data_IF_743855919847
#
_entry.id   IF_743855919847
#
_cell.length_a   1.000
_cell.length_b   1.000
_cell.length_c   1.000
_cell.angle_alpha   90.00
_cell.angle_beta   90.00
_cell.angle_gamma   90.00
#
_symmetry.space_group_name_H-M   'P 1'
#
loop_
_entity.id
_entity.type
_entity.pdbx_description
1 polymer ?
#
# COMPACT_ATOMS: atom_id res chain seq x y z
N UNK A 1 -12.98 -0.49 -36.43
CA UNK A 1 -12.00 -1.23 -36.01
C UNK A 1 -10.95 -0.84 -34.77
N UNK A 2 -11.34 -1.47 -33.23
CA UNK A 2 -10.79 -0.89 -32.03
C UNK A 2 -9.43 -1.63 -32.20
N UNK A 3 -8.68 -0.72 -32.01
CA UNK A 3 -7.21 -1.49 -31.74
C UNK A 3 -6.79 -1.98 -30.48
N UNK A 4 -6.29 -3.12 -30.84
CA UNK A 4 -5.97 -3.48 -29.08
C UNK A 4 -5.00 -2.86 -28.68
N UNK A 5 -5.51 -2.62 -27.51
CA UNK A 5 -5.02 -1.33 -26.66
C UNK A 5 -4.27 -2.48 -25.25
N UNK A 6 -2.69 -2.89 -25.78
CA UNK A 6 -2.25 -3.04 -24.73
C UNK A 6 -1.59 -2.16 -23.58
N UNK A 7 -2.88 -1.46 -22.74
CA UNK A 7 -2.23 -0.39 -21.68
C UNK A 7 -1.51 -0.96 -20.49
N UNK A 8 0.11 -1.30 -20.61
CA UNK A 8 0.63 -1.28 -19.16
C UNK A 8 1.04 0.25 -19.37
N UNK A 9 1.08 0.47 -18.13
CA UNK A 9 1.86 1.72 -17.51
C UNK A 9 3.31 2.02 -18.03
N UNK A 10 3.35 3.41 -19.06
CA UNK A 10 4.78 3.54 -19.69
C UNK A 10 5.58 4.94 -19.03
N UNK A 11 6.61 4.82 -18.67
CA UNK A 11 7.68 5.87 -18.37
C UNK A 11 8.69 5.98 -19.41
N UNK A 12 8.70 7.37 -20.32
CA UNK A 12 9.52 8.02 -20.62
C UNK A 12 10.01 8.99 -21.06
N UNK A 13 10.94 9.44 -21.88
CA UNK A 13 11.60 10.95 -21.60
C UNK A 13 12.24 11.40 -20.21
N UNK A 14 13.03 10.53 -19.75
CA UNK A 14 13.59 10.54 -18.67
C UNK A 14 14.62 11.58 -19.07
N UNK A 15 15.17 12.73 -18.34
CA UNK A 15 15.81 13.52 -18.41
C UNK A 15 16.09 13.85 -16.99
N UNK A 16 17.80 13.93 -16.46
CA UNK A 16 18.53 14.41 -15.29
C UNK A 16 18.57 15.69 -15.46
N UNK A 17 18.63 16.89 -14.92
CA UNK A 17 19.30 18.05 -14.47
C UNK A 17 20.04 18.61 -12.76
N UNK A 18 21.49 18.75 -13.25
CA UNK A 18 21.54 19.39 -11.53
C UNK A 18 21.00 20.69 -11.33
N UNK A 19 20.59 20.54 -10.76
CA UNK A 19 20.51 22.34 -9.49
C UNK A 19 20.72 22.36 -8.12
N UNK A 20 22.29 23.10 -7.93
CA UNK A 20 22.58 23.00 -7.20
C UNK A 20 23.03 21.72 -6.40
N UNK A 21 22.69 21.48 -4.91
CA UNK A 21 22.91 20.21 -4.48
C UNK A 21 21.51 19.55 -4.69
N UNK A 22 20.41 19.78 -5.56
CA UNK A 22 19.24 18.51 -5.89
C UNK A 22 19.76 17.73 -7.77
N UNK A 23 19.43 17.21 -7.80
CA UNK A 23 19.12 16.55 -8.84
C UNK A 23 17.61 16.50 -9.49
N UNK A 24 17.24 17.06 -10.41
CA UNK A 24 15.84 17.28 -11.00
C UNK A 24 15.63 16.08 -12.00
N UNK A 25 14.66 15.15 -12.28
CA UNK A 25 14.38 13.89 -12.95
C UNK A 25 13.10 14.50 -13.65
N UNK A 26 12.92 14.90 -14.77
CA UNK A 26 11.96 14.64 -15.63
C UNK A 26 11.43 13.37 -16.18
N UNK A 27 10.15 13.27 -16.01
CA UNK A 27 9.34 12.38 -16.85
C UNK A 27 7.88 12.72 -17.00
N UNK A 28 7.84 11.55 -18.60
CA UNK A 28 6.34 11.30 -18.87
C UNK A 28 5.50 10.19 -18.05
N UNK A 29 4.73 10.16 -17.67
CA UNK A 29 3.59 8.78 -17.49
C UNK A 29 2.18 8.48 -18.08
N UNK A 30 2.19 7.58 -18.67
CA UNK A 30 1.33 7.29 -19.50
C UNK A 30 0.65 6.09 -18.65
N UNK A 31 -0.54 6.12 -18.05
CA UNK A 31 -0.98 4.98 -16.64
C UNK A 31 -3.05 5.55 -17.02
N UNK A 32 -3.45 4.28 -16.98
CA UNK A 32 -4.98 4.28 -16.92
C UNK A 32 -5.49 4.42 -15.41
N UNK A 33 -4.64 3.69 -14.32
CA UNK A 33 -4.53 3.84 -13.08
C UNK A 33 -3.23 4.43 -12.37
N UNK A 34 -3.62 5.04 -11.24
CA UNK A 34 -2.14 5.68 -10.35
C UNK A 34 -1.54 5.01 -10.26
N UNK A 35 0.18 5.31 -10.38
CA UNK A 35 0.65 4.09 -9.76
C UNK A 35 1.87 4.68 -8.60
N UNK A 36 2.53 4.01 -8.27
CA UNK A 36 3.48 4.41 -7.23
C UNK A 36 4.77 4.23 -7.91
N UNK A 37 5.26 5.57 -8.13
CA UNK A 37 6.42 6.00 -8.64
C UNK A 37 7.63 5.77 -7.64
N UNK A 38 8.93 5.44 -8.10
CA UNK A 38 10.10 5.24 -7.25
C UNK A 38 11.18 5.85 -8.06
N UNK A 39 12.28 6.61 -7.45
CA UNK A 39 13.49 7.08 -8.22
C UNK A 39 14.66 5.92 -8.21
N UNK A 40 15.65 5.90 -9.06
CA UNK A 40 17.10 4.94 -8.95
C UNK A 40 18.02 5.68 -9.69
N UNK A 41 19.07 5.45 -8.52
CA UNK A 41 20.33 5.74 -9.50
C UNK A 41 21.32 4.64 -9.65
N UNK A 42 21.64 4.64 -10.58
CA UNK A 42 22.75 3.89 -11.42
C UNK A 42 24.27 4.65 -11.12
N UNK A 43 25.31 4.07 -10.61
CA UNK A 43 26.62 4.60 -10.80
C UNK A 43 27.59 4.24 -11.78
N UNK A 44 27.23 3.33 -12.61
CA UNK A 44 28.16 2.18 -13.15
C UNK A 44 27.60 2.31 -14.53
N UNK A 45 26.68 3.27 -15.53
CA UNK A 45 26.58 3.22 -16.40
C UNK A 45 25.19 2.15 -17.22
N UNK A 46 24.47 2.03 -15.93
CA UNK A 46 23.19 1.25 -15.99
C UNK A 46 23.57 -0.36 -15.34
N UNK A 47 24.72 -0.74 -15.27
CA UNK A 47 24.67 -1.84 -15.05
C UNK A 47 24.19 -2.40 -13.52
N UNK A 48 24.44 -1.40 -12.41
CA UNK A 48 23.87 -2.20 -11.44
C UNK A 48 22.78 -0.52 -11.09
N UNK A 49 21.79 -0.39 -10.54
CA UNK A 49 20.53 0.18 -10.03
C UNK A 49 20.80 0.10 -8.12
N UNK A 50 20.63 1.18 -7.61
CA UNK A 50 20.41 1.75 -6.07
C UNK A 50 18.56 0.77 -5.96
N UNK A 51 18.31 0.64 -4.34
CA UNK A 51 17.31 0.76 -4.06
C UNK A 51 16.62 2.31 -4.30
N UNK A 52 14.88 2.28 -4.18
CA UNK A 52 14.45 3.88 -4.10
C UNK A 52 15.31 5.09 -3.34
N UNK A 53 15.65 5.90 -4.16
CA UNK A 53 15.84 7.01 -3.66
C UNK A 53 15.05 7.27 -2.15
N UNK A 54 15.96 8.10 -1.38
CA UNK A 54 15.44 8.12 -0.02
C UNK A 54 15.15 10.60 -0.16
N UNK A 55 14.54 11.21 0.19
CA UNK A 55 14.59 12.53 0.49
C UNK A 55 14.34 13.43 -0.96
N UNK A 56 13.06 12.44 -1.60
CA UNK A 56 13.10 12.78 -3.15
C UNK A 56 11.54 13.57 -2.49
N UNK A 57 11.17 14.49 -3.66
CA UNK A 57 10.50 15.63 -3.42
C UNK A 57 9.46 15.53 -4.88
N UNK A 58 8.09 16.36 -5.12
CA UNK A 58 7.39 16.25 -6.15
C UNK A 58 6.66 15.17 -6.56
N UNK A 59 6.94 14.56 -7.93
CA UNK A 59 5.90 13.58 -8.61
C UNK A 59 6.07 12.10 -8.01
N UNK A 60 6.77 11.81 -6.84
CA UNK A 60 7.42 10.63 -6.42
C UNK A 60 6.29 9.84 -4.99
N UNK A 61 6.37 8.52 -4.69
CA UNK A 61 5.62 8.18 -4.14
C UNK A 61 4.21 7.77 -4.69
N UNK A 62 3.23 7.94 -3.89
CA UNK A 62 2.14 7.10 -4.31
C UNK A 62 0.64 7.93 -4.93
N UNK A 63 -0.46 7.79 -5.72
CA UNK A 63 -1.12 8.30 -6.52
C UNK A 63 -0.84 8.93 -7.68
N UNK A 64 0.13 8.61 -8.53
CA UNK A 64 0.83 9.81 -9.35
C UNK A 64 0.07 9.74 -10.64
N UNK A 65 -0.69 10.32 -11.24
CA UNK A 65 -1.71 10.00 -12.84
C UNK A 65 -0.77 10.36 -13.97
N UNK A 66 -1.59 10.54 -15.11
CA UNK A 66 -0.82 10.73 -16.14
C UNK A 66 -0.49 11.83 -16.53
N UNK A 67 0.82 11.96 -17.12
CA UNK A 67 0.86 13.26 -17.11
C UNK A 67 2.88 13.71 -17.14
N UNK A 68 2.85 14.66 -17.50
CA UNK A 68 4.59 15.27 -17.51
C UNK A 68 4.73 15.77 -15.73
N UNK A 69 5.91 14.64 -15.32
CA UNK A 69 6.19 15.14 -13.84
C UNK A 69 7.31 15.63 -13.75
N UNK A 70 8.24 15.58 -12.64
CA UNK A 70 9.36 15.81 -12.11
C UNK A 70 9.50 15.80 -10.56
N UNK A 71 10.94 14.78 -10.31
CA UNK A 71 11.29 14.25 -9.10
C UNK A 71 12.14 15.36 -8.33
N UNK A 72 12.40 15.58 -7.75
CA UNK A 72 13.58 16.82 -7.15
C UNK A 72 14.02 15.66 -6.01
N UNK A 73 15.42 15.06 -5.85
CA UNK A 73 16.47 14.55 -5.23
C UNK A 73 17.01 15.26 -4.48
N UNK A 74 17.37 15.70 -3.43
CA UNK A 74 18.35 15.65 -2.63
C UNK A 74 19.30 14.98 -2.45
N UNK A 75 20.10 15.10 -3.44
CA UNK A 75 21.48 14.43 -3.05
C UNK A 75 21.96 14.44 -1.88
N UNK A 76 22.60 15.45 -1.35
CA UNK A 76 23.41 15.51 0.26
C UNK A 76 22.34 14.86 1.63
N UNK A 77 21.24 14.89 1.09
CA UNK A 77 20.49 14.04 2.50
C UNK A 77 20.65 12.76 2.34
N UNK A 78 20.94 11.99 1.35
CA UNK A 78 20.81 10.52 1.22
C UNK A 78 22.59 10.55 1.39
N UNK A 79 23.37 11.00 0.36
CA UNK A 79 24.79 10.81 0.44
C UNK A 79 25.72 12.01 0.65
N UNK A 80 26.76 11.90 1.18
CA UNK A 80 28.02 12.66 1.01
C UNK A 80 28.47 13.10 -0.56
N UNK A 81 27.76 12.61 -1.73
CA UNK A 81 28.29 13.09 -2.81
C UNK A 81 27.96 11.91 -3.72
N UNK A 82 28.22 12.20 -4.72
CA UNK A 82 27.79 11.48 -6.29
C UNK A 82 28.34 11.46 -7.14
N UNK A 83 29.45 10.37 -7.11
CA UNK A 83 30.15 10.10 -8.12
C UNK A 83 29.78 9.04 -8.56
N UNK A 84 30.56 8.33 -10.34
CA UNK A 84 30.18 7.28 -10.46
C UNK A 84 30.56 7.11 -11.87
N UNK A 85 30.53 6.13 -12.72
CA UNK A 85 31.35 6.14 -14.27
C UNK A 85 30.20 6.00 -14.52
N UNK A 86 29.82 7.13 -15.39
CA UNK A 86 28.48 7.62 -16.27
C UNK A 86 27.01 7.34 -15.32
N UNK A 87 26.76 8.15 -14.61
CA UNK A 87 25.69 8.17 -13.48
C UNK A 87 24.55 7.88 -14.41
N UNK A 88 23.09 7.67 -14.20
CA UNK A 88 21.95 7.20 -15.07
C UNK A 88 21.15 7.09 -13.56
N UNK A 89 20.12 7.90 -14.24
CA UNK A 89 18.68 8.25 -13.58
C UNK A 89 17.46 6.96 -14.12
N UNK A 90 16.89 6.17 -13.38
CA UNK A 90 15.46 5.98 -13.87
C UNK A 90 14.50 5.64 -13.26
N UNK A 91 13.03 5.80 -13.79
CA UNK A 91 12.20 6.02 -12.69
C UNK A 91 11.14 5.01 -12.86
N UNK A 92 10.81 4.02 -11.69
CA UNK A 92 10.02 3.27 -11.94
C UNK A 92 8.54 3.78 -11.61
N UNK A 93 7.13 3.23 -12.56
CA UNK A 93 6.39 3.31 -11.89
C UNK A 93 5.82 1.63 -11.77
N UNK A 94 4.80 1.77 -10.99
CA UNK A 94 4.20 0.17 -10.83
C UNK A 94 2.72 0.63 -10.65
N UNK A 95 1.85 -0.03 -11.18
CA UNK A 95 0.64 0.29 -11.05
C UNK A 95 0.23 0.01 -9.72
N UNK A 96 -0.13 0.92 -8.55
CA UNK A 96 -0.52 0.43 -7.45
C UNK A 96 -1.94 -0.48 -7.57
N UNK A 97 -1.30 -1.81 -6.96
CA UNK A 97 -2.07 -2.70 -6.61
C UNK A 97 -2.48 -2.40 -5.14
N UNK A 98 -3.84 -1.92 -4.42
CA UNK A 98 -3.96 -2.18 -3.32
C UNK A 98 -3.06 -2.73 -2.64
N UNK A 99 -2.05 -2.01 -1.84
CA UNK A 99 -1.27 -2.14 -1.25
C UNK A 99 -2.10 -3.34 0.27
N UNK A 100 -1.59 -4.25 -0.22
CA UNK A 100 -2.58 -5.52 0.58
C UNK A 100 -2.37 -5.41 2.16
N UNK A 101 -3.78 -4.58 2.65
CA UNK A 101 -3.69 -3.95 3.86
C UNK A 101 -3.04 -5.45 4.43
N UNK A 102 -2.17 -5.09 5.76
CA UNK A 102 -2.08 -6.21 6.75
C UNK A 102 -2.89 -6.32 6.89
N UNK A 103 -3.71 -7.38 6.86
CA UNK A 103 -5.50 -8.08 6.93
C UNK A 103 -5.82 -7.02 8.19
N UNK A 104 -6.76 -6.58 7.49
CA UNK A 104 -7.34 -4.89 8.07
C UNK A 104 -8.53 -5.57 9.28
N UNK A 105 -7.94 -6.53 10.03
CA UNK A 105 -8.49 -7.18 11.71
C UNK A 105 -7.91 -5.88 12.04
N UNK A 106 -8.48 -4.74 12.54
CA UNK A 106 -8.12 -3.90 13.67
C UNK A 106 -7.38 -2.72 13.43
N UNK A 107 -7.40 -2.31 12.10
CA UNK A 107 -6.95 -1.22 11.53
C UNK A 107 -7.93 0.36 11.91
N UNK A 108 -7.92 1.28 12.55
CA UNK A 108 -8.17 2.23 12.56
C UNK A 108 -8.76 3.07 10.84
N UNK A 109 -10.15 3.51 10.79
CA UNK A 109 -10.47 3.83 9.65
C UNK A 109 -10.70 2.84 8.76
N UNK A 110 -11.18 1.29 9.15
CA UNK A 110 -11.36 0.79 8.10
C UNK A 110 -13.45 0.63 8.01
N UNK A 111 -14.08 1.73 8.72
CA UNK A 111 -15.50 2.00 8.12
C UNK A 111 -15.58 3.90 7.62
N UNK A 112 -16.99 3.87 6.82
CA UNK A 112 -16.69 4.82 6.26
C UNK A 112 -17.03 5.78 7.44
N UNK A 113 -16.35 7.42 7.41
CA UNK A 113 -16.58 8.02 8.08
C UNK A 113 -17.96 9.09 7.97
N UNK A 114 -18.46 8.94 6.54
CA UNK A 114 -19.95 9.51 6.36
C UNK A 114 -20.84 8.94 6.50
N UNK A 115 -20.65 7.50 7.34
CA UNK A 115 -21.88 6.72 8.16
C UNK A 115 -22.28 7.18 9.41
N UNK A 116 -23.15 6.93 10.03
CA UNK A 116 -23.75 6.59 11.46
C UNK A 116 -24.07 5.67 11.66
N UNK A 117 -22.75 4.84 13.06
CA UNK A 117 -22.79 3.60 13.49
C UNK A 117 -23.16 3.44 14.83
N UNK A 118 -24.17 2.64 14.97
CA UNK A 118 -24.90 2.30 16.21
C UNK A 118 -23.59 1.48 17.39
N UNK A 119 -23.58 0.85 18.30
CA UNK A 119 -22.96 0.25 19.30
C UNK A 119 -23.79 -1.56 19.51
N UNK A 120 -23.05 -2.31 19.67
CA UNK A 120 -23.75 -3.68 20.19
C UNK A 120 -22.56 -4.34 21.03
N UNK A 121 -22.80 -4.67 22.27
CA UNK A 121 -22.62 -5.50 23.37
C UNK A 121 -22.26 -6.75 23.22
N UNK A 122 -21.07 -7.35 23.20
CA UNK A 122 -21.77 -9.45 23.50
C UNK A 122 -21.35 -9.37 24.88
N UNK A 123 -21.45 -11.02 25.58
CA UNK A 123 -21.38 -11.53 26.85
C UNK A 123 -19.64 -10.75 27.14
N UNK A 124 -18.66 -10.78 26.74
CA UNK A 124 -17.68 -10.54 26.96
C UNK A 124 -17.08 -9.29 27.49
N UNK A 125 -18.26 -8.33 27.06
CA UNK A 125 -18.05 -6.86 27.33
C UNK A 125 -17.37 -6.54 25.66
N UNK A 126 -17.02 -6.76 24.89
CA UNK A 126 -16.31 -6.20 23.51
C UNK A 126 -18.08 -5.81 22.76
N UNK A 127 -16.93 -4.44 22.36
CA UNK A 127 -18.16 -3.11 21.99
C UNK A 127 -17.69 -3.46 20.12
N UNK A 128 -18.77 -3.83 19.71
CA UNK A 128 -18.61 -3.65 18.20
C UNK A 128 -19.57 -2.63 18.00
N UNK A 129 -18.87 -1.97 16.37
CA UNK A 129 -19.84 -1.15 15.80
C UNK A 129 -21.22 -1.79 15.09
N UNK A 130 -22.31 -0.53 14.72
CA UNK A 130 -23.54 -1.50 13.79
C UNK A 130 -23.89 -0.63 12.79
N UNK A 131 -24.68 -0.79 11.85
CA UNK A 131 -25.60 0.27 10.98
C UNK A 131 -26.58 -0.24 10.70
N UNK A 132 -27.63 0.55 10.95
CA UNK A 132 -28.71 0.42 9.91
C UNK A 132 -28.88 -0.04 8.26
N UNK A 133 -29.21 -0.67 7.75
CA UNK A 133 -29.65 -0.94 6.48
C UNK A 133 -30.92 -1.37 6.31
N UNK A 134 -31.81 -0.39 5.56
CA UNK A 134 -33.31 -0.55 5.23
C UNK A 134 -33.84 -0.48 6.97
N UNK A 135 -34.61 -1.71 7.32
CA UNK A 135 -35.27 -1.72 8.84
C UNK A 135 -34.28 -2.58 10.15
N UNK A 136 -32.97 -3.55 9.68
CA UNK A 136 -32.41 -4.60 10.00
C UNK A 136 -31.26 -3.46 10.12
N UNK A 137 -30.66 -4.05 11.61
CA UNK A 137 -29.51 -3.66 11.90
C UNK A 137 -28.48 -4.64 12.11
N UNK A 138 -27.27 -4.24 11.33
CA UNK A 138 -25.85 -5.26 10.92
C UNK A 138 -25.18 -4.98 11.83
N UNK A 139 -24.13 -5.69 12.47
CA UNK A 139 -22.72 -5.68 12.72
C UNK A 139 -21.88 -5.31 11.26
N UNK A 140 -20.91 -3.80 11.57
CA UNK A 140 -19.97 -3.46 11.16
C UNK A 140 -18.55 -3.91 10.84
N UNK A 141 -18.59 -5.01 11.95
CA UNK A 141 -17.61 -5.20 12.32
C UNK A 141 -17.29 -6.82 12.93
N UNK A 142 -16.27 -7.66 12.19
CA UNK A 142 -15.92 -9.15 12.69
C UNK A 142 -16.71 -9.41 14.41
N UNK A 143 -17.25 -10.46 14.35
CA UNK A 143 -17.70 -10.62 16.21
C UNK A 143 -16.19 -11.76 16.33
N UNK A 144 -15.70 -11.60 17.75
CA UNK A 144 -14.04 -11.64 18.05
C UNK A 144 -14.77 -12.08 19.98
N UNK A 145 -15.10 -13.18 19.82
CA UNK A 145 -15.19 -13.89 21.02
C UNK A 145 -14.28 -14.83 21.04
N UNK A 146 -13.93 -15.07 22.27
CA UNK A 146 -13.67 -16.46 23.20
C UNK A 146 -14.73 -17.52 23.82
N UNK A 147 -15.72 -17.01 24.04
CA UNK A 147 -16.79 -18.40 24.71
C UNK A 147 -17.71 -18.23 23.48
N UNK A 148 -17.89 -19.42 23.70
CA UNK A 148 -19.49 -20.05 23.56
C UNK A 148 -20.86 -19.41 23.91
N UNK A 149 -22.21 -19.60 23.03
CA UNK A 149 -23.26 -18.80 23.78
C UNK A 149 -23.52 -19.68 25.18
N UNK A 150 -23.22 -20.89 25.33
CA UNK A 150 -23.08 -21.68 26.45
C UNK A 150 -22.25 -21.14 27.61
N UNK A 151 -21.13 -20.56 27.78
CA UNK A 151 -20.66 -19.83 29.04
C UNK A 151 -18.91 -21.15 28.25
N UNK A 152 -18.91 -22.19 27.53
CA UNK A 152 -17.58 -22.75 26.91
C UNK A 152 -16.51 -21.89 26.52
N UNK A 153 -15.50 -22.28 27.05
CA UNK A 153 -14.31 -21.35 26.26
C UNK A 153 -14.12 -21.61 24.84
N UNK A 154 -14.13 -20.88 23.38
CA UNK A 154 -13.66 -22.11 22.50
C UNK A 154 -12.12 -22.03 22.51
N UNK A 155 -11.68 -23.20 22.22
CA UNK A 155 -10.44 -23.96 22.51
C UNK A 155 -9.69 -23.29 21.37
N UNK A 156 -8.54 -22.58 22.09
CA UNK A 156 -7.55 -21.82 20.90
C UNK A 156 -5.94 -23.05 21.10
N UNK A 157 -5.25 -22.52 19.87
CA UNK A 157 -3.81 -22.96 20.19
C UNK A 157 -3.40 -24.50 20.30
N UNK A 158 -4.68 -25.16 19.60
CA UNK A 158 -4.57 -26.79 19.24
C UNK A 158 -3.52 -27.32 18.55
N UNK A 159 -2.79 -27.98 18.79
CA UNK A 159 -1.70 -28.52 17.92
C UNK A 159 -2.73 -29.48 16.49
N UNK A 160 -1.89 -29.65 15.36
CA UNK A 160 -2.37 -30.45 14.19
C UNK A 160 -3.03 -32.13 14.52
N UNK A 161 -1.99 -32.51 15.58
CA UNK A 161 -2.62 -33.79 16.04
C UNK A 161 -4.05 -33.85 16.69
N UNK A 162 -3.91 -32.74 17.46
CA UNK A 162 -5.48 -32.60 18.38
C UNK A 162 -6.40 -32.03 17.16
N UNK A 163 -6.73 -31.27 16.06
CA UNK A 163 -7.61 -30.92 15.32
C UNK A 163 -8.21 -32.06 15.16
N UNK A 164 -7.50 -33.33 14.39
CA UNK A 164 -7.88 -34.47 13.73
C UNK A 164 -9.36 -35.24 14.86
N UNK A 165 -8.98 -34.92 16.24
CA UNK A 165 -9.79 -35.66 17.43
C UNK A 165 -10.54 -34.32 17.91
N UNK A 166 -10.93 -33.08 17.31
CA UNK A 166 -11.67 -32.46 18.13
C UNK A 166 -13.11 -31.99 17.06
N UNK A 167 -13.95 -32.37 18.29
CA UNK A 167 -15.30 -32.59 17.74
C UNK A 167 -16.10 -31.15 17.99
N UNK A 168 -15.55 -30.27 18.77
CA UNK A 168 -15.92 -28.44 19.10
C UNK A 168 -15.66 -27.62 18.02
N UNK A 169 -16.18 -27.07 17.64
CA UNK A 169 -15.82 -25.59 17.12
C UNK A 169 -14.34 -25.26 17.83
N UNK A 170 -12.60 -24.88 17.14
CA UNK A 170 -11.44 -24.13 17.89
C UNK A 170 -10.75 -23.06 16.88
N UNK A 171 -10.11 -22.35 17.09
CA UNK A 171 -9.72 -21.01 16.62
C UNK A 171 -8.11 -20.90 16.38
#
# INVERSE_FOLDING_TARGET
MRALHFLSQTVSQVTAEQQGQNVVVHYQLLTETPCEVSLLVSLDRGNTWSEPLGHCTGDVGENIGTGAHSITWNVLADRTELWGDGIRFRVKAVSMRIKGATHTCGLKDVLNPNLTYGTMTDQEGNVYKTIVIGTQEWMAENLNTSIYRNGDAIPTNIKNSQWRNTTSGAW
#
